data_IF_972505352251
#
_entry.id   IF_972505352251
#
_cell.length_a   1.000
_cell.length_b   1.000
_cell.length_c   1.000
_cell.angle_alpha   90.00
_cell.angle_beta   90.00
_cell.angle_gamma   90.00
#
_symmetry.space_group_name_H-M   'P 1'
#
loop_
_entity.id
_entity.type
_entity.pdbx_description
1 polymer ?
#
# COMPACT_ATOMS: atom_id res chain seq x y z
N UNK A 1 2.77 -9.38 16.93
CA UNK A 1 1.72 -8.38 16.56
C UNK A 1 0.97 -8.04 17.97
N UNK A 2 1.04 -6.52 17.74
CA UNK A 2 0.61 -5.74 18.43
C UNK A 2 -1.02 -5.28 18.30
N UNK A 3 -1.97 -5.41 18.73
CA UNK A 3 -3.18 -5.36 18.44
C UNK A 3 -3.39 -3.39 19.53
N UNK A 4 -4.83 -3.08 18.85
CA UNK A 4 -5.18 -2.17 19.48
C UNK A 4 -5.39 -2.45 20.86
N UNK A 5 -4.04 -1.28 21.60
CA UNK A 5 -4.44 -0.97 23.14
C UNK A 5 -5.13 0.19 23.55
N UNK A 6 -5.60 -0.15 24.03
CA UNK A 6 -7.14 1.18 24.60
C UNK A 6 -6.50 1.15 26.17
N UNK A 7 -6.31 2.14 26.75
CA UNK A 7 -5.86 2.30 27.57
C UNK A 7 -6.92 3.45 28.14
N UNK A 8 -7.19 3.44 29.48
CA UNK A 8 -8.30 4.45 30.18
C UNK A 8 -7.11 5.45 30.97
N UNK A 9 -7.26 6.39 30.58
CA UNK A 9 -6.45 7.75 30.75
C UNK A 9 -7.21 8.87 31.97
N UNK A 10 -6.90 9.47 32.96
CA UNK A 10 -7.90 10.57 33.57
C UNK A 10 -7.26 11.36 33.69
N UNK A 11 -8.01 12.56 33.13
CA UNK A 11 -7.77 14.28 33.11
C UNK A 11 -8.73 14.26 33.59
N UNK A 12 -8.28 15.48 34.90
CA UNK A 12 -9.47 16.52 35.68
C UNK A 12 -10.71 15.73 36.02
N UNK A 13 -10.56 14.40 36.68
CA UNK A 13 -12.01 13.55 36.72
C UNK A 13 -12.94 12.90 35.94
N UNK A 14 -11.95 12.73 35.04
CA UNK A 14 -12.61 12.59 33.39
C UNK A 14 -12.09 11.41 32.85
N UNK A 15 -12.87 10.24 32.80
CA UNK A 15 -11.98 9.46 31.90
C UNK A 15 -12.11 9.25 30.12
N UNK A 16 -10.85 8.67 30.00
CA UNK A 16 -10.80 9.07 28.46
C UNK A 16 -10.41 7.32 27.65
N UNK A 17 -11.06 6.95 26.85
CA UNK A 17 -10.48 5.61 26.47
C UNK A 17 -9.28 6.46 25.34
N UNK A 18 -7.85 5.88 25.80
CA UNK A 18 -6.76 6.23 24.61
C UNK A 18 -6.65 5.74 24.12
N UNK A 19 -7.04 5.60 22.73
CA UNK A 19 -6.58 4.82 21.65
C UNK A 19 -4.72 4.58 21.64
N UNK A 20 -3.87 3.92 21.73
CA UNK A 20 -2.56 3.65 21.57
C UNK A 20 -2.35 3.66 19.77
N UNK A 21 -1.89 4.12 19.49
CA UNK A 21 -0.87 4.84 18.62
C UNK A 21 -1.09 3.03 17.79
N UNK A 22 -2.17 3.10 17.16
CA UNK A 22 -1.35 1.45 16.01
C UNK A 22 -0.24 1.53 15.52
N UNK A 23 0.51 0.52 16.17
CA UNK A 23 2.07 0.47 15.77
C UNK A 23 1.69 0.07 14.04
N UNK A 24 0.78 -0.55 13.67
CA UNK A 24 0.96 -0.77 12.43
C UNK A 24 0.49 0.46 11.48
N UNK A 25 1.80 0.13 10.31
CA UNK A 25 1.26 1.21 9.10
C UNK A 25 0.26 0.23 7.91
N UNK A 26 -0.39 1.10 7.36
CA UNK A 26 -0.99 0.97 6.39
C UNK A 26 -0.95 0.78 4.86
N UNK A 27 -1.32 -0.51 4.79
CA UNK A 27 -0.59 -0.49 3.23
C UNK A 27 -2.02 -0.50 1.95
N UNK A 28 -1.78 0.29 1.10
CA UNK A 28 -2.73 0.14 0.06
C UNK A 28 -2.65 -0.54 -1.44
N UNK A 29 -3.28 -1.45 -1.54
CA UNK A 29 -3.18 -2.48 -2.78
C UNK A 29 -4.81 -2.28 -3.78
N UNK A 30 -3.33 -2.58 -4.84
CA UNK A 30 -4.25 -2.03 -6.05
C UNK A 30 -4.35 -2.84 -6.84
N UNK A 31 -5.29 -3.85 -7.40
CA UNK A 31 -4.87 -4.95 -8.18
C UNK A 31 -6.73 -4.81 -8.94
N UNK A 32 -6.79 -5.30 -9.80
CA UNK A 32 -7.75 -5.86 -11.04
C UNK A 32 -8.30 -7.71 -10.27
N UNK A 33 -7.26 -8.08 -9.68
CA UNK A 33 -7.40 -9.51 -9.54
C UNK A 33 -7.31 -9.95 -7.84
N UNK A 34 -8.81 -10.02 -7.12
CA UNK A 34 -8.99 -10.32 -5.66
C UNK A 34 -8.11 -10.89 -5.29
N UNK A 35 -7.89 -12.39 -6.20
CA UNK A 35 -6.99 -13.22 -5.72
C UNK A 35 -5.76 -12.71 -5.31
N UNK A 36 -4.84 -12.04 -5.68
CA UNK A 36 -3.64 -11.69 -5.40
C UNK A 36 -3.62 -10.14 -4.01
N UNK A 37 -4.46 -9.63 -4.10
CA UNK A 37 -5.36 -8.84 -2.45
C UNK A 37 -5.19 -9.94 -0.96
N UNK A 38 -6.14 -10.87 -1.42
CA UNK A 38 -6.27 -12.08 -0.27
C UNK A 38 -4.83 -12.72 -0.28
N UNK A 39 -3.91 -13.30 -0.91
CA UNK A 39 -2.52 -13.71 -0.78
C UNK A 39 -1.73 -12.66 -0.28
N UNK A 40 -1.85 -11.58 -0.44
CA UNK A 40 -0.92 -10.45 0.41
C UNK A 40 -1.73 -10.53 1.91
N UNK A 41 -2.86 -10.37 1.90
CA UNK A 41 -3.51 -10.20 3.07
C UNK A 41 -3.19 -11.21 3.94
N UNK A 42 -2.63 -12.47 3.63
CA UNK A 42 -2.84 -13.64 4.45
C UNK A 42 -1.56 -13.34 4.92
N UNK A 43 -0.52 -12.77 4.36
CA UNK A 43 0.84 -12.67 5.15
C UNK A 43 1.20 -11.73 5.48
N UNK A 44 0.55 -10.20 5.53
CA UNK A 44 0.43 -9.07 5.71
C UNK A 44 0.01 -8.42 6.89
N UNK A 45 -1.74 -9.07 7.39
CA UNK A 45 -2.47 -8.33 7.86
C UNK A 45 -2.18 -8.52 9.09
N UNK A 46 -1.19 -9.56 10.16
CA UNK A 46 -1.10 -9.55 11.06
C UNK A 46 0.01 -8.05 11.89
N UNK A 47 0.54 -7.73 10.33
CA UNK A 47 1.50 -6.30 11.18
C UNK A 47 1.07 -5.11 10.27
N UNK A 48 -0.30 -5.02 9.27
CA UNK A 48 -0.19 -3.76 8.60
C UNK A 48 -1.88 -4.30 8.40
N UNK A 49 -2.48 -2.72 8.45
CA UNK A 49 -3.84 -2.85 8.15
C UNK A 49 -3.76 -2.81 6.58
N UNK A 50 -4.63 -3.35 5.90
CA UNK A 50 -4.57 -3.59 4.64
C UNK A 50 -6.01 -3.47 3.70
N UNK A 51 -6.13 -2.20 2.94
CA UNK A 51 -7.05 -1.81 2.41
C UNK A 51 -6.70 -2.29 0.93
N UNK A 52 -7.88 -2.45 0.19
CA UNK A 52 -7.53 -2.75 -1.14
C UNK A 52 -9.11 -2.16 -2.08
N UNK A 53 -8.39 -2.23 -3.21
CA UNK A 53 -9.48 -1.48 -4.29
C UNK A 53 -8.81 -2.58 -5.86
N UNK A 54 -9.88 -2.71 -6.57
CA UNK A 54 -9.87 -3.62 -7.55
C UNK A 54 -9.75 -2.43 -8.63
N UNK A 55 -9.88 -1.16 -9.10
CA UNK A 55 -9.43 -0.23 -10.22
C UNK A 55 -8.87 1.18 -9.01
N UNK A 56 -7.75 1.71 -10.21
CA UNK A 56 -7.29 2.89 -9.40
C UNK A 56 -8.31 4.02 -9.20
N UNK A 57 -9.16 4.43 -9.86
CA UNK A 57 -10.15 5.11 -9.70
C UNK A 57 -11.03 4.95 -8.38
N UNK A 58 -11.38 4.24 -8.10
CA UNK A 58 -11.95 3.87 -6.78
C UNK A 58 -10.42 3.86 -5.35
N UNK A 59 -8.81 3.95 -5.54
CA UNK A 59 -8.66 3.98 -5.14
C UNK A 59 -8.15 5.39 -5.28
N UNK A 60 -7.89 6.55 -5.78
CA UNK A 60 -7.95 7.56 -5.75
C UNK A 60 -8.84 8.22 -5.26
N UNK A 61 -10.16 8.13 -5.45
CA UNK A 61 -11.33 8.58 -4.69
C UNK A 61 -11.35 8.35 -3.11
N UNK A 62 -10.46 7.13 -2.77
CA UNK A 62 -10.12 6.95 -1.24
C UNK A 62 -9.23 8.09 -0.83
N UNK A 63 -8.21 7.80 -1.68
CA UNK A 63 -7.27 9.10 -1.18
C UNK A 63 -7.60 10.22 -0.96
N UNK A 64 -8.49 10.58 -1.96
CA UNK A 64 -8.73 12.12 -1.86
C UNK A 64 -10.71 12.23 -0.75
N UNK A 65 -10.39 11.32 -0.08
CA UNK A 65 -11.27 11.61 1.04
C UNK A 65 -10.83 11.52 2.11
N UNK A 66 -8.86 11.80 2.17
CA UNK A 66 -8.14 12.07 3.28
C UNK A 66 -8.02 10.72 3.65
N UNK A 67 -7.79 9.73 2.98
CA UNK A 67 -6.34 8.66 3.52
C UNK A 67 -5.54 8.44 3.32
N UNK A 68 -4.75 8.56 3.64
CA UNK A 68 -3.21 8.51 3.78
C UNK A 68 -2.65 7.36 4.50
N UNK A 69 -2.46 5.76 2.98
CA UNK A 69 -1.68 4.65 3.35
C UNK A 69 -0.31 5.21 3.52
N UNK A 70 0.70 4.27 4.00
CA UNK A 70 2.11 4.44 4.56
C UNK A 70 2.67 3.94 3.24
N UNK A 71 1.89 2.95 2.57
CA UNK A 71 2.79 2.48 1.39
C UNK A 71 1.11 1.66 0.44
N UNK A 72 1.46 1.67 -0.88
CA UNK A 72 0.84 1.20 -2.09
C UNK A 72 1.69 0.44 -2.53
N UNK A 73 1.02 -1.19 -2.64
CA UNK A 73 1.22 -1.80 -3.57
C UNK A 73 0.51 -1.86 -5.00
N UNK A 74 0.88 -1.38 -6.34
CA UNK A 74 0.17 -1.22 -6.92
C UNK A 74 0.68 -2.50 -8.86
N UNK A 75 -0.61 -3.35 -8.68
CA UNK A 75 -0.58 -3.77 -10.48
C UNK A 75 -0.73 -2.95 -11.67
N UNK A 76 0.17 -3.28 -12.13
CA UNK A 76 0.53 -2.37 -13.62
C UNK A 76 -0.84 -2.72 -14.49
N UNK A 77 -1.06 -3.64 -14.89
CA UNK A 77 -1.94 -3.67 -16.06
C UNK A 77 -3.40 -3.75 -15.53
N UNK A 78 -4.05 -3.17 -15.17
CA UNK A 78 -5.79 -3.21 -15.47
C UNK A 78 -6.76 -2.20 -16.08
N UNK A 79 -7.43 -3.08 -15.95
CA UNK A 79 -8.59 -2.71 -17.23
C UNK A 79 -9.24 -0.97 -17.64
N UNK A 80 -9.06 0.13 -16.54
CA UNK A 80 -9.42 1.44 -16.43
C UNK A 80 -8.65 2.10 -16.51
N UNK A 81 -7.67 2.34 -16.10
CA UNK A 81 -6.28 2.51 -15.92
C UNK A 81 -5.08 1.98 -15.66
N UNK A 82 -3.50 2.18 -16.71
CA UNK A 82 -2.82 1.57 -16.38
C UNK A 82 -2.16 1.81 -15.24
N UNK A 83 -1.16 0.44 -14.32
CA UNK A 83 -0.79 1.66 -13.23
C UNK A 83 0.53 2.51 -13.28
N UNK A 84 1.13 2.28 -14.75
CA UNK A 84 2.03 3.31 -14.63
C UNK A 84 1.55 4.95 -14.97
N UNK A 85 -0.03 4.94 -15.73
CA UNK A 85 -0.32 6.58 -15.76
C UNK A 85 -0.57 6.42 -13.92
N UNK A 86 -1.37 5.86 -12.95
CA UNK A 86 -1.63 5.78 -11.38
C UNK A 86 0.13 6.34 -11.11
N UNK A 87 0.95 5.53 -11.32
CA UNK A 87 2.17 5.54 -11.14
C UNK A 87 2.58 7.43 -10.51
N UNK A 88 2.79 7.31 -12.33
CA UNK A 88 2.78 8.52 -12.90
C UNK A 88 2.08 10.41 -12.04
N UNK A 89 0.53 10.04 -11.76
CA UNK A 89 -0.40 10.91 -11.29
C UNK A 89 0.10 11.02 -9.42
N UNK A 90 0.51 9.85 -9.62
CA UNK A 90 0.68 10.35 -7.53
C UNK A 90 2.00 10.70 -7.30
N UNK A 91 3.21 10.32 -8.36
CA UNK A 91 4.65 10.83 -7.84
C UNK A 91 3.96 12.39 -8.42
N UNK A 92 3.52 12.69 -9.51
CA UNK A 92 3.33 14.13 -9.88
C UNK A 92 2.40 15.02 -9.19
N UNK A 93 1.72 14.67 -8.00
CA UNK A 93 0.78 15.24 -7.13
C UNK A 93 1.45 15.87 -5.63
N UNK A 94 1.46 16.64 -5.02
CA UNK A 94 2.02 16.92 -4.11
C UNK A 94 1.46 17.08 -2.73
N UNK A 95 -0.17 15.98 -2.92
CA UNK A 95 -0.58 15.45 -1.99
C UNK A 95 0.06 14.08 -1.46
N UNK A 96 -0.15 13.47 -2.57
CA UNK A 96 0.33 11.72 -2.58
C UNK A 96 1.94 11.79 -3.15
N UNK A 97 3.01 12.58 -3.43
CA UNK A 97 4.38 11.79 -3.70
C UNK A 97 5.11 11.41 -2.79
N UNK A 98 4.61 11.49 -1.86
CA UNK A 98 5.47 10.93 -1.17
C UNK A 98 4.86 9.42 -0.27
N UNK A 99 4.28 9.16 -0.63
CA UNK A 99 3.64 7.73 -0.25
C UNK A 99 4.44 6.78 -1.31
N UNK A 100 5.20 5.85 -0.60
CA UNK A 100 5.90 4.94 -1.93
C UNK A 100 5.29 3.69 -2.28
N UNK A 101 6.01 3.57 -3.04
CA UNK A 101 5.09 2.46 -4.16
C UNK A 101 5.57 1.58 -4.34
N UNK A 102 5.24 0.19 -4.19
CA UNK A 102 5.42 -1.02 -5.07
C UNK A 102 5.09 -1.82 -6.03
N UNK A 103 5.59 -2.09 -6.64
CA UNK A 103 4.71 -2.00 -8.08
C UNK A 103 4.85 -3.52 -8.58
N UNK A 104 3.60 -4.25 -8.83
CA UNK A 104 3.61 -5.71 -8.98
C UNK A 104 3.30 -5.73 -10.29
N UNK A 105 4.10 -6.88 -11.52
CA UNK A 105 3.77 -7.36 -12.41
C UNK A 105 4.37 -8.42 -13.57
N UNK A 106 3.21 -8.76 -14.40
CA UNK A 106 3.61 -10.38 -14.49
C UNK A 106 4.84 -9.88 -15.98
N UNK A 107 5.28 -8.78 -16.08
CA UNK A 107 6.59 -8.91 -17.49
C UNK A 107 7.79 -9.05 -17.30
N UNK A 108 8.32 -9.62 -17.21
CA UNK A 108 9.95 -9.64 -16.80
C UNK A 108 10.93 -8.89 -17.85
N UNK A 109 10.05 -7.80 -18.58
CA UNK A 109 10.81 -6.91 -19.50
C UNK A 109 11.36 -5.66 -18.56
N UNK A 110 13.01 -6.24 -18.88
CA UNK A 110 13.90 -5.00 -18.33
C UNK A 110 13.34 -3.27 -18.55
N UNK A 111 12.49 -3.06 -19.60
CA UNK A 111 12.23 -2.02 -20.14
C UNK A 111 11.59 -1.40 -19.22
N UNK A 112 10.32 -2.16 -19.18
CA UNK A 112 9.39 -2.17 -18.19
C UNK A 112 9.76 -1.30 -16.74
N UNK A 113 10.47 -2.36 -15.90
CA UNK A 113 11.20 -2.08 -14.98
C UNK A 113 12.03 -0.60 -14.96
N UNK A 114 12.64 -0.49 -15.66
CA UNK A 114 13.39 0.89 -15.70
C UNK A 114 12.55 1.82 -16.07
N UNK A 115 11.69 1.77 -16.59
CA UNK A 115 10.36 2.89 -17.09
C UNK A 115 9.53 2.96 -15.25
N UNK A 116 8.93 1.72 -14.73
CA UNK A 116 8.52 1.91 -13.64
C UNK A 116 9.44 2.58 -12.63
N UNK A 117 10.70 2.42 -12.28
CA UNK A 117 11.41 2.93 -11.66
C UNK A 117 11.83 3.90 -11.64
N UNK A 118 11.80 4.61 -13.05
CA UNK A 118 12.43 6.08 -13.58
C UNK A 118 11.14 6.91 -13.03
N UNK A 119 9.48 6.52 -12.91
CA UNK A 119 8.63 7.00 -12.55
C UNK A 119 8.39 7.47 -11.50
N UNK A 120 9.34 6.37 -10.33
CA UNK A 120 9.34 6.94 -9.24
C UNK A 120 9.06 5.45 -8.30
N UNK A 121 8.80 4.24 -8.75
CA UNK A 121 8.85 3.25 -8.00
C UNK A 121 9.31 3.38 -7.36
N UNK A 122 9.54 2.74 -6.18
CA UNK A 122 10.19 2.30 -5.00
C UNK A 122 10.61 0.97 -4.71
N UNK A 123 9.96 0.25 -5.72
CA UNK A 123 10.59 -1.46 -5.78
C UNK A 123 9.45 -1.83 -6.98
N UNK A 124 9.97 -2.85 -7.54
CA UNK A 124 9.98 -3.31 -8.73
C UNK A 124 9.23 -5.41 -8.45
N UNK A 125 8.02 -5.76 -8.27
CA UNK A 125 8.52 -7.00 -8.07
C UNK A 125 7.45 -7.58 -9.33
N UNK A 126 8.49 -8.94 -9.90
CA UNK A 126 7.68 -10.07 -10.52
C UNK A 126 6.40 -10.91 -10.03
N UNK A 127 5.32 -10.89 -10.42
CA UNK A 127 4.57 -12.37 -10.80
C UNK A 127 5.03 -13.19 -11.44
N UNK A 128 5.13 -14.60 -10.83
CA UNK A 128 4.26 -14.60 -9.22
C UNK A 128 5.64 -14.59 -8.25
N UNK A 129 4.89 -13.90 -7.23
CA UNK A 129 5.86 -13.39 -6.44
C UNK A 129 6.19 -14.49 -5.15
N UNK A 130 7.02 -14.45 -4.43
CA UNK A 130 6.97 -15.23 -3.18
C UNK A 130 6.43 -14.06 -2.10
N UNK A 131 5.42 -14.46 -1.33
CA UNK A 131 5.05 -13.73 0.15
C UNK A 131 5.58 -13.17 0.74
N UNK A 132 6.63 -14.08 1.01
CA UNK A 132 7.59 -13.87 2.27
C UNK A 132 8.66 -12.42 1.51
N UNK A 133 9.12 -12.75 0.56
CA UNK A 133 10.05 -11.85 -0.20
C UNK A 133 9.34 -10.78 -0.52
N UNK A 134 8.17 -10.68 -0.91
CA UNK A 134 7.02 -9.32 -0.50
C UNK A 134 7.29 -8.64 0.43
N UNK A 135 7.21 -9.27 1.72
CA UNK A 135 6.52 -9.00 3.17
C UNK A 135 8.26 -8.39 3.53
N UNK A 136 9.30 -9.16 3.32
CA UNK A 136 10.56 -8.22 3.19
C UNK A 136 10.92 -7.23 3.08
N UNK A 137 10.42 -7.06 1.32
CA UNK A 137 10.78 -5.89 0.65
C UNK A 137 9.66 -4.94 1.37
N UNK A 138 8.85 -5.03 1.53
CA UNK A 138 8.05 -3.83 1.93
C UNK A 138 8.50 -3.56 3.19
N UNK A 139 8.93 -4.00 3.88
CA UNK A 139 9.56 -3.83 5.83
C UNK A 139 10.67 -3.05 5.71
N UNK A 140 11.41 -3.34 4.09
CA UNK A 140 12.52 -2.50 3.66
C UNK A 140 12.29 -1.19 2.97
N UNK A 141 11.36 -0.52 2.47
CA UNK A 141 10.86 0.13 1.89
C UNK A 141 10.22 1.14 2.82
N UNK A 142 9.65 0.71 3.99
CA UNK A 142 9.04 1.32 5.03
C UNK A 142 9.37 1.68 6.12
N UNK A 143 10.71 1.23 6.07
CA UNK A 143 11.70 1.32 7.31
C UNK A 143 12.02 2.76 7.49
#
# INVERSE_FOLDING_TARGET
MIGLNVENVTISGKKFLMKENSEKKSILIIDDKIAIAKIISVYLSDGYDITYFNTPIKAMQWLYEGNRPDLIILDIKMPEMNGDEFLSYIKRNGLFNNIPIVVLSGEESSDIRIKMLEAGADDFILKPFNPMELKIRIRKVLK
#
